data_IF_218516895173
#
_entry.id   IF_218516895173
#
_cell.length_a   1.000
_cell.length_b   1.000
_cell.length_c   1.000
_cell.angle_alpha   90.00
_cell.angle_beta   90.00
_cell.angle_gamma   90.00
#
_symmetry.space_group_name_H-M   'P 1'
#
loop_
_entity.id
_entity.type
_entity.pdbx_description
1 polymer ?
#
# COMPACT_ATOMS: atom_id res chain seq x y z
N UNK A 1 -1.77 -21.14 -7.47
CA UNK A 1 -1.19 -21.86 -5.82
C UNK A 1 -0.89 -23.04 -5.90
N UNK A 2 0.49 -23.00 -5.00
CA UNK A 2 1.52 -23.92 -5.80
C UNK A 2 1.00 -25.26 -4.53
N UNK A 3 0.64 -26.16 -4.95
CA UNK A 3 -0.21 -27.59 -4.01
C UNK A 3 1.19 -27.96 -3.27
N UNK A 4 0.69 -27.47 -1.40
CA UNK A 4 1.15 -28.13 -0.26
C UNK A 4 1.93 -29.41 -0.36
N UNK A 5 3.06 -30.27 -0.37
CA UNK A 5 3.70 -31.65 -0.95
C UNK A 5 3.70 -31.77 1.04
N UNK A 6 3.17 -32.77 1.30
CA UNK A 6 3.30 -33.03 2.78
C UNK A 6 4.35 -33.91 2.86
N UNK A 7 4.67 -33.45 4.20
CA UNK A 7 6.14 -33.75 4.93
C UNK A 7 6.69 -35.51 4.50
N UNK A 8 5.76 -36.48 4.51
CA UNK A 8 6.28 -37.74 4.10
C UNK A 8 6.33 -38.00 2.96
N UNK A 9 6.34 -37.41 1.69
CA UNK A 9 6.48 -37.34 0.21
C UNK A 9 7.92 -36.53 -0.18
N UNK A 10 8.68 -35.84 0.74
CA UNK A 10 9.57 -35.15 0.29
C UNK A 10 10.86 -35.75 0.60
N UNK A 11 11.56 -35.77 -1.11
CA UNK A 11 12.96 -36.05 -1.27
C UNK A 11 14.14 -35.82 -0.30
N UNK A 12 15.40 -36.61 -0.42
CA UNK A 12 16.40 -35.80 0.44
C UNK A 12 16.35 -34.86 0.28
N UNK A 13 16.82 -34.09 -1.17
CA UNK A 13 16.78 -32.53 -1.65
C UNK A 13 16.15 -31.77 -0.89
N UNK A 14 14.78 -32.12 -1.10
CA UNK A 14 13.30 -31.44 -0.63
C UNK A 14 13.72 -30.91 1.26
N UNK A 15 14.20 -31.93 1.79
CA UNK A 15 14.82 -32.10 3.13
C UNK A 15 16.19 -31.34 3.23
N UNK A 16 17.07 -31.17 2.44
CA UNK A 16 18.06 -30.24 2.71
C UNK A 16 17.88 -29.31 2.74
N UNK A 17 16.81 -28.46 1.35
CA UNK A 17 16.50 -27.29 1.01
C UNK A 17 15.43 -26.56 2.14
N UNK A 18 14.76 -27.34 2.82
CA UNK A 18 14.12 -27.23 4.03
C UNK A 18 14.86 -26.48 5.44
N UNK A 19 15.98 -27.45 5.54
CA UNK A 19 16.85 -27.56 6.82
C UNK A 19 17.92 -26.35 6.74
N UNK A 20 17.99 -25.69 5.29
CA UNK A 20 18.82 -24.65 4.79
C UNK A 20 17.90 -23.00 5.48
N UNK A 21 16.55 -23.49 5.22
CA UNK A 21 15.83 -22.04 5.00
C UNK A 21 15.10 -22.11 6.88
N UNK A 22 15.27 -23.04 7.37
CA UNK A 22 14.48 -22.80 8.93
C UNK A 22 16.11 -22.30 9.63
N UNK A 23 17.10 -22.48 8.75
CA UNK A 23 18.77 -21.93 9.18
C UNK A 23 19.67 -22.94 9.76
N UNK A 24 19.56 -23.87 9.63
CA UNK A 24 20.11 -25.25 9.70
C UNK A 24 21.16 -25.61 8.90
N UNK A 25 21.85 -25.31 8.43
CA UNK A 25 22.22 -25.28 7.04
C UNK A 25 23.54 -25.98 7.48
N UNK A 26 23.64 -25.72 8.70
CA UNK A 26 25.60 -26.54 9.46
C UNK A 26 24.92 -28.09 9.48
N UNK A 27 23.31 -28.42 9.73
CA UNK A 27 23.35 -30.03 9.93
C UNK A 27 23.40 -30.61 8.15
N UNK A 28 22.90 -29.87 6.89
CA UNK A 28 22.39 -30.32 5.59
C UNK A 28 23.46 -31.43 5.40
N UNK A 29 24.84 -31.64 5.57
CA UNK A 29 25.70 -32.90 5.30
C UNK A 29 25.16 -34.19 6.14
N UNK A 30 25.00 -33.98 6.83
CA UNK A 30 24.58 -35.28 8.23
C UNK A 30 23.17 -35.61 7.95
N UNK A 31 22.20 -35.01 7.05
CA UNK A 31 20.83 -35.42 6.66
C UNK A 31 21.35 -36.21 5.17
N UNK A 32 22.36 -35.26 4.58
CA UNK A 32 22.32 -35.64 3.06
C UNK A 32 23.28 -37.02 2.86
N UNK A 33 24.28 -37.52 3.54
CA UNK A 33 24.94 -38.29 3.76
C UNK A 33 24.38 -39.32 4.24
N UNK A 34 23.38 -39.37 4.79
CA UNK A 34 22.62 -40.54 5.66
C UNK A 34 21.24 -40.88 5.05
N UNK A 35 21.59 -40.21 3.35
CA UNK A 35 20.11 -40.14 2.48
C UNK A 35 18.48 -40.47 3.21
N UNK A 36 18.33 -39.32 4.58
CA UNK A 36 17.15 -38.89 4.84
C UNK A 36 16.14 -38.44 3.97
N UNK A 37 15.21 -39.14 3.72
CA UNK A 37 13.86 -38.95 3.39
C UNK A 37 12.85 -38.01 3.96
N UNK A 38 11.74 -37.56 3.44
CA UNK A 38 10.78 -36.90 4.57
C UNK A 38 9.93 -37.93 5.28
N UNK A 39 9.62 -39.26 5.01
CA UNK A 39 9.03 -39.98 5.53
C UNK A 39 9.93 -40.27 6.82
N UNK A 40 11.22 -40.57 6.74
CA UNK A 40 12.34 -41.37 7.82
C UNK A 40 12.54 -39.62 8.55
N UNK A 41 12.40 -38.46 8.24
CA UNK A 41 12.31 -37.30 9.01
C UNK A 41 10.65 -36.92 10.32
N UNK A 42 9.88 -37.55 9.32
CA UNK A 42 8.92 -38.00 10.23
C UNK A 42 8.87 -38.64 11.15
N UNK A 43 9.26 -40.03 10.78
CA UNK A 43 9.57 -40.70 12.03
C UNK A 43 10.65 -40.81 12.82
N UNK A 44 11.64 -39.83 12.57
CA UNK A 44 13.21 -40.18 13.82
C UNK A 44 12.46 -39.11 14.93
N UNK A 45 12.76 -39.90 16.10
CA UNK A 45 12.48 -39.14 17.34
C UNK A 45 13.86 -38.18 17.61
N UNK A 46 13.46 -37.51 18.54
CA UNK A 46 14.37 -36.25 19.13
C UNK A 46 15.82 -37.04 19.39
N UNK A 47 16.23 -37.97 20.07
CA UNK A 47 16.87 -38.76 20.20
C UNK A 47 17.50 -39.51 19.24
N UNK A 48 17.15 -40.22 18.35
CA UNK A 48 17.54 -40.40 17.31
C UNK A 48 18.11 -39.68 16.19
N UNK A 49 17.63 -38.62 16.12
CA UNK A 49 18.05 -37.46 15.28
C UNK A 49 19.50 -36.87 15.93
N UNK A 50 19.45 -37.21 17.34
CA UNK A 50 20.68 -37.07 18.47
C UNK A 50 21.80 -37.82 18.44
N UNK A 51 21.55 -38.81 18.06
CA UNK A 51 22.59 -40.28 18.28
C UNK A 51 22.70 -40.72 16.82
N UNK A 52 22.01 -40.87 15.88
CA UNK A 52 22.50 -41.43 14.43
C UNK A 52 22.82 -40.13 13.60
N UNK A 53 22.22 -38.73 13.59
CA UNK A 53 22.81 -37.76 13.05
C UNK A 53 23.41 -36.53 13.63
N UNK A 54 24.21 -37.10 14.84
CA UNK A 54 24.77 -36.00 15.63
C UNK A 54 24.39 -34.55 15.39
N UNK A 55 23.01 -34.07 15.71
CA UNK A 55 22.55 -33.28 15.84
C UNK A 55 22.18 -32.45 16.91
N UNK A 56 22.57 -31.89 17.36
CA UNK A 56 22.10 -30.88 18.97
C UNK A 56 20.80 -31.00 19.29
N UNK A 57 20.74 -30.99 20.50
CA UNK A 57 19.12 -31.30 21.40
C UNK A 57 18.19 -29.93 21.13
N UNK A 58 18.95 -28.80 20.79
CA UNK A 58 17.77 -28.05 20.75
C UNK A 58 17.74 -27.76 18.76
N UNK A 59 18.72 -28.80 18.34
CA UNK A 59 18.17 -27.88 16.62
C UNK A 59 16.91 -29.28 16.27
N UNK A 60 17.21 -30.16 17.12
CA UNK A 60 16.45 -31.69 16.83
C UNK A 60 15.01 -31.29 16.83
N UNK A 61 14.77 -30.66 18.67
CA UNK A 61 13.51 -29.71 18.83
C UNK A 61 12.69 -29.01 18.04
N UNK A 62 13.91 -28.16 17.07
CA UNK A 62 13.47 -26.73 16.61
C UNK A 62 12.79 -27.78 15.26
N UNK A 63 13.32 -28.55 14.15
CA UNK A 63 12.97 -29.53 13.93
C UNK A 63 11.42 -30.51 13.51
N UNK A 64 11.53 -30.65 14.89
CA UNK A 64 10.22 -31.70 15.40
C UNK A 64 9.19 -30.57 15.13
N UNK A 65 9.48 -29.23 16.13
CA UNK A 65 8.59 -28.24 16.26
C UNK A 65 7.63 -27.49 15.28
N UNK A 66 8.96 -27.20 13.98
CA UNK A 66 8.45 -26.79 12.67
C UNK A 66 7.50 -27.88 11.79
N UNK A 67 7.42 -29.28 11.69
CA UNK A 67 6.49 -30.47 11.29
C UNK A 67 5.71 -30.47 11.52
N UNK A 68 5.58 -30.14 13.67
CA UNK A 68 3.90 -30.24 13.92
C UNK A 68 3.24 -29.02 14.05
N UNK A 69 4.00 -27.73 13.54
CA UNK A 69 3.36 -26.35 13.54
C UNK A 69 2.81 -26.14 12.28
N UNK A 70 3.34 -27.12 11.11
CA UNK A 70 2.30 -26.86 9.69
C UNK A 70 3.19 -27.21 8.55
N UNK A 71 4.32 -27.96 8.69
CA UNK A 71 5.13 -28.25 7.55
C UNK A 71 4.29 -28.56 6.15
N UNK A 72 2.80 -28.74 6.09
CA UNK A 72 1.66 -29.02 5.06
C UNK A 72 1.84 -27.27 4.71
N UNK A 73 2.25 -26.55 4.84
CA UNK A 73 1.92 -25.04 4.34
C UNK A 73 3.06 -24.83 3.46
N UNK A 74 4.03 -25.51 2.86
CA UNK A 74 5.01 -25.28 1.87
C UNK A 74 4.62 -26.10 0.44
N UNK A 75 4.92 -24.85 -0.45
CA UNK A 75 4.79 -25.81 -2.17
C UNK A 75 6.47 -25.23 -2.45
N UNK A 76 7.12 -26.03 -2.94
CA UNK A 76 8.72 -25.70 -3.26
C UNK A 76 8.28 -24.62 -4.51
N UNK A 77 8.39 -23.25 -4.59
CA UNK A 77 9.03 -22.43 -5.03
C UNK A 77 10.17 -22.72 -6.43
N UNK A 78 9.90 -23.72 -7.16
CA UNK A 78 11.05 -23.68 -7.83
C UNK A 78 11.59 -22.56 -8.83
N UNK A 79 12.99 -22.13 -8.12
CA UNK A 79 13.73 -21.24 -8.56
C UNK A 79 15.12 -21.43 -8.06
N UNK A 80 15.37 -21.71 -9.66
CA UNK A 80 16.56 -21.36 -10.48
C UNK A 80 16.69 -20.13 -10.36
N UNK A 81 17.98 -19.33 -9.49
CA UNK A 81 18.68 -18.52 -9.59
C UNK A 81 19.24 -18.03 -10.84
N UNK A 82 18.62 -17.96 -11.84
CA UNK A 82 19.33 -17.18 -13.15
C UNK A 82 19.45 -15.94 -12.22
N UNK A 83 20.78 -14.84 -12.40
CA UNK A 83 21.04 -13.43 -12.18
C UNK A 83 20.64 -12.41 -13.07
N UNK A 84 19.44 -12.17 -12.88
CA UNK A 84 19.26 -11.15 -13.90
C UNK A 84 19.40 -10.13 -13.15
N UNK A 85 20.44 -9.19 -13.73
CA UNK A 85 20.09 -8.05 -13.85
C UNK A 85 19.03 -7.26 -13.64
N UNK A 86 18.69 -5.39 -12.96
CA UNK A 86 17.38 -5.10 -12.29
C UNK A 86 17.46 -4.65 -14.00
N UNK A 87 16.52 -4.85 -14.89
CA UNK A 87 16.17 -4.07 -15.96
C UNK A 87 15.25 -2.68 -15.72
N UNK A 88 15.00 -1.53 -16.11
CA UNK A 88 14.24 -0.45 -16.04
C UNK A 88 13.20 -0.98 -15.70
N UNK A 89 11.80 -0.13 -15.34
CA UNK A 89 10.61 -0.29 -15.91
C UNK A 89 10.15 -0.30 -17.49
N UNK A 90 9.02 -0.99 -17.67
CA UNK A 90 8.44 -0.96 -19.32
C UNK A 90 8.84 0.57 -19.57
N UNK A 91 9.14 0.58 -20.42
CA UNK A 91 8.90 2.37 -21.26
C UNK A 91 7.55 1.30 -22.35
N UNK A 92 5.97 1.73 -21.78
CA UNK A 92 5.44 1.65 -22.79
C UNK A 92 5.65 2.49 -24.16
N UNK A 93 6.31 2.00 -25.20
CA UNK A 93 6.35 2.78 -26.33
C UNK A 93 5.39 2.95 -26.95
N UNK A 94 4.83 4.40 -26.73
CA UNK A 94 3.84 4.82 -27.49
C UNK A 94 3.80 5.06 -28.53
N UNK A 95 4.32 4.17 -29.79
CA UNK A 95 4.70 4.68 -30.99
C UNK A 95 3.51 6.42 -31.42
N UNK A 96 4.51 7.52 -31.49
CA UNK A 96 4.23 8.62 -31.45
C UNK A 96 3.81 8.63 -33.25
N UNK A 97 2.76 8.82 -33.77
CA UNK A 97 3.02 9.40 -35.08
C UNK A 97 3.69 10.43 -35.60
N UNK A 98 4.48 10.54 -35.92
CA UNK A 98 5.30 11.77 -36.16
C UNK A 98 4.26 12.22 -37.42
N UNK A 99 3.51 13.55 -37.61
CA UNK A 99 3.48 14.22 -39.10
C UNK A 99 4.38 14.79 -39.87
N UNK A 100 3.86 13.55 -40.92
CA UNK A 100 5.39 14.42 -42.10
C UNK A 100 4.62 15.25 -42.82
N UNK A 101 5.81 16.16 -42.40
CA UNK A 101 5.93 17.48 -43.19
C UNK A 101 6.06 17.01 -44.86
N UNK A 102 5.01 17.49 -45.78
CA UNK A 102 5.52 18.08 -47.31
C UNK A 102 5.89 19.20 -47.64
N UNK A 103 7.32 18.83 -48.17
CA UNK A 103 8.19 19.89 -48.90
C UNK A 103 7.53 21.01 -49.33
N UNK A 104 8.32 21.99 -49.49
CA UNK A 104 7.95 23.26 -50.52
C UNK A 104 8.33 22.97 -52.16
N UNK A 105 7.45 23.07 -52.88
CA UNK A 105 8.13 22.62 -54.21
C UNK A 105 6.27 23.03 -55.21
N UNK A 106 6.20 24.33 -55.99
CA UNK A 106 5.97 24.69 -56.95
C UNK A 106 5.24 25.84 -56.66
N UNK A 107 5.27 26.85 -57.51
CA UNK A 107 4.57 27.82 -57.73
C UNK A 107 3.35 26.82 -59.56
N UNK A 108 2.05 27.44 -58.79
CA UNK A 108 1.54 27.55 -60.68
C UNK A 108 -0.31 28.36 -60.41
N UNK A 109 0.08 29.56 -59.93
CA UNK A 109 -0.70 30.50 -60.49
C UNK A 109 -1.60 30.51 -61.87
N UNK A 110 -3.14 30.08 -61.66
CA UNK A 110 -3.78 29.78 -62.97
C UNK A 110 -4.93 30.55 -62.47
N UNK A 111 -4.89 31.61 -62.95
CA UNK A 111 -6.05 32.40 -63.06
C UNK A 111 -6.86 31.63 -64.41
N UNK A 112 -8.10 31.62 -63.74
CA UNK A 112 -9.21 31.70 -64.70
C UNK A 112 -10.72 32.56 -63.55
N UNK A 113 -11.04 33.51 -64.41
CA UNK A 113 -11.96 34.58 -65.00
C UNK A 113 -13.12 33.06 -65.52
N UNK A 114 -14.33 32.75 -65.29
CA UNK A 114 -15.53 33.13 -65.85
C UNK A 114 -16.64 33.13 -65.48
N UNK A 115 -17.80 33.48 -65.71
CA UNK A 115 -19.35 33.62 -65.81
C UNK A 115 -20.17 32.50 -65.11
N UNK A 116 -20.81 33.31 -64.51
CA UNK A 116 -22.42 32.65 -63.87
C UNK A 116 -23.20 31.86 -65.39
N UNK A 117 -24.02 30.92 -64.63
CA UNK A 117 -25.38 31.08 -65.46
C UNK A 117 -25.97 30.74 -64.07
N UNK A 118 -27.02 31.71 -64.10
CA UNK A 118 -28.60 31.37 -62.95
C UNK A 118 -28.99 30.14 -63.43
N UNK A 119 -29.25 28.97 -62.78
CA UNK A 119 -30.25 27.95 -62.57
C UNK A 119 -30.61 27.74 -61.33
N UNK A 120 -31.89 28.16 -61.68
CA UNK A 120 -33.17 27.83 -60.51
C UNK A 120 -33.45 26.35 -59.77
N UNK A 121 -33.06 25.81 -58.84
CA UNK A 121 -32.77 24.60 -58.61
C UNK A 121 -33.36 24.23 -57.21
N UNK A 122 -34.46 23.45 -56.75
CA UNK A 122 -35.35 23.67 -55.69
C UNK A 122 -34.40 23.01 -54.63
N UNK A 123 -34.68 23.67 -53.61
CA UNK A 123 -34.46 23.36 -51.83
C UNK A 123 -34.93 23.13 -51.32
N UNK A 124 -34.87 21.72 -50.52
CA UNK A 124 -35.43 21.20 -49.80
C UNK A 124 -34.60 19.60 -48.45
N UNK A 125 -32.94 19.64 -49.57
CA UNK A 125 -32.65 18.81 -48.92
C UNK A 125 -31.90 19.02 -48.00
N UNK A 126 -31.22 20.18 -47.60
CA UNK A 126 -30.23 20.54 -46.24
C UNK A 126 -30.52 19.99 -44.48
N UNK A 127 -31.64 20.35 -44.56
CA UNK A 127 -32.64 20.35 -43.10
C UNK A 127 -31.72 19.16 -42.27
N UNK A 128 -32.02 17.91 -43.39
CA UNK A 128 -31.75 16.52 -42.77
C UNK A 128 -30.70 16.43 -42.64
N UNK A 129 -29.34 17.09 -42.92
CA UNK A 129 -28.10 17.50 -42.59
C UNK A 129 -27.58 17.44 -40.84
N UNK A 130 -28.44 18.58 -40.92
CA UNK A 130 -28.06 18.96 -39.44
C UNK A 130 -28.23 18.43 -38.50
N UNK A 131 -29.65 17.67 -38.39
CA UNK A 131 -30.41 17.33 -37.22
C UNK A 131 -28.83 15.86 -36.98
N UNK A 132 -28.59 15.04 -38.38
CA UNK A 132 -27.55 13.82 -38.09
C UNK A 132 -26.28 14.65 -37.94
N UNK A 133 -25.93 15.61 -37.92
CA UNK A 133 -24.96 16.55 -37.31
C UNK A 133 -24.51 16.75 -35.48
N UNK A 134 -26.41 17.21 -35.27
CA UNK A 134 -25.89 17.30 -34.11
C UNK A 134 -26.09 15.97 -33.25
N UNK A 135 -26.95 15.05 -33.77
CA UNK A 135 -27.08 13.16 -33.09
C UNK A 135 -25.64 13.39 -33.24
N UNK A 136 -24.76 13.29 -34.27
CA UNK A 136 -23.23 12.50 -34.21
C UNK A 136 -22.59 13.32 -33.02
N UNK A 137 -22.56 14.59 -32.84
CA UNK A 137 -22.23 15.31 -32.03
C UNK A 137 -22.67 14.78 -30.50
N UNK A 138 -23.48 14.61 -29.80
CA UNK A 138 -24.57 14.58 -28.86
C UNK A 138 -23.88 12.72 -28.56
N UNK A 139 -23.74 12.13 -29.78
CA UNK A 139 -23.62 10.66 -29.21
C UNK A 139 -21.82 10.84 -28.85
N UNK A 140 -20.97 11.54 -29.40
CA UNK A 140 -19.94 12.07 -29.02
C UNK A 140 -19.64 12.50 -27.53
N UNK A 141 -20.37 13.15 -27.03
CA UNK A 141 -20.42 13.47 -25.82
C UNK A 141 -20.54 12.97 -24.81
N UNK A 142 -21.99 12.04 -25.02
CA UNK A 142 -22.36 11.06 -24.20
C UNK A 142 -21.38 9.48 -24.37
N UNK A 143 -20.88 9.33 -25.36
CA UNK A 143 -19.77 8.32 -25.07
C UNK A 143 -18.52 8.90 -24.07
N UNK A 144 -17.93 9.82 -23.92
CA UNK A 144 -17.28 10.51 -23.29
C UNK A 144 -17.33 10.45 -22.05
N UNK A 145 -19.21 10.59 -21.80
CA UNK A 145 -18.88 10.75 -20.30
C UNK A 145 -18.75 9.44 -18.95
N UNK A 146 -18.59 7.80 -19.96
CA UNK A 146 -18.14 7.23 -19.23
C UNK A 146 -16.55 6.98 -19.07
N UNK A 147 -16.07 7.06 -20.04
CA UNK A 147 -14.34 7.14 -19.66
C UNK A 147 -14.15 8.50 -18.51
N UNK A 148 -14.63 9.51 -19.13
CA UNK A 148 -14.46 10.50 -17.86
C UNK A 148 -14.53 10.53 -16.64
N UNK A 149 -15.79 9.81 -16.34
CA UNK A 149 -16.09 9.27 -15.08
C UNK A 149 -15.36 7.97 -14.30
N UNK A 150 -14.94 7.09 -15.00
CA UNK A 150 -14.12 5.88 -14.55
C UNK A 150 -12.74 6.85 -14.41
N UNK A 151 -11.82 7.93 -15.16
CA UNK A 151 -10.59 8.62 -14.68
C UNK A 151 -10.88 9.30 -13.45
N UNK A 152 -12.22 9.59 -13.14
CA UNK A 152 -11.86 10.67 -12.34
C UNK A 152 -11.79 9.55 -10.90
N UNK A 153 -12.92 8.64 -11.36
CA UNK A 153 -12.66 7.07 -9.92
C UNK A 153 -11.23 6.78 -9.61
N UNK A 154 -10.19 6.40 -10.76
CA UNK A 154 -9.09 5.97 -10.37
C UNK A 154 -8.42 7.31 -9.55
N UNK A 155 -8.39 8.45 -10.08
CA UNK A 155 -7.41 9.48 -9.32
C UNK A 155 -8.25 9.69 -8.11
N UNK A 156 -9.35 9.85 -7.81
CA UNK A 156 -9.95 9.50 -6.13
C UNK A 156 -9.27 8.72 -5.80
N UNK A 157 -9.29 7.41 -5.90
CA UNK A 157 -8.90 6.14 -5.43
C UNK A 157 -7.15 6.59 -5.00
N UNK A 158 -6.37 6.84 -5.73
CA UNK A 158 -4.94 6.99 -5.65
C UNK A 158 -4.69 8.17 -4.71
N UNK A 159 -5.65 9.26 -5.09
CA UNK A 159 -4.77 10.11 -4.29
C UNK A 159 -5.84 9.77 -2.62
N UNK A 160 -6.42 8.76 -2.58
CA UNK A 160 -7.20 8.66 -0.84
C UNK A 160 -5.94 7.31 -0.73
N UNK A 161 -5.87 6.87 -1.31
CA UNK A 161 -4.74 5.63 -1.25
C UNK A 161 -3.27 6.51 -0.86
N UNK A 162 -2.77 7.24 -1.17
CA UNK A 162 -1.97 8.28 -1.00
C UNK A 162 -1.87 9.57 0.46
N UNK A 163 -2.97 9.38 0.48
CA UNK A 163 -3.00 10.04 2.22
C UNK A 163 -2.88 8.60 3.16
N UNK A 164 -3.96 7.57 2.80
CA UNK A 164 -3.55 6.64 3.49
C UNK A 164 -2.24 6.39 4.03
N UNK A 165 -1.12 6.14 2.86
CA UNK A 165 0.25 6.00 2.92
C UNK A 165 0.95 6.75 3.76
N UNK A 166 0.89 8.19 3.47
CA UNK A 166 1.26 9.13 4.46
C UNK A 166 0.89 9.39 5.41
N UNK A 167 -0.29 8.57 6.06
CA UNK A 167 -0.44 8.39 7.83
C UNK A 167 0.37 7.33 8.11
N UNK A 168 0.40 6.15 7.39
CA UNK A 168 1.19 5.06 7.95
C UNK A 168 2.28 5.12 7.96
N UNK A 169 3.09 5.92 7.07
CA UNK A 169 4.12 6.27 7.07
C UNK A 169 4.66 7.08 8.48
N UNK A 170 3.90 8.38 8.38
CA UNK A 170 4.09 8.92 9.86
C UNK A 170 3.93 7.70 11.16
N UNK A 171 2.87 7.32 11.05
CA UNK A 171 2.83 6.22 12.41
C UNK A 171 4.16 5.13 12.59
N UNK A 172 4.62 4.66 10.98
CA UNK A 172 5.47 3.82 11.17
C UNK A 172 7.13 4.82 11.89
N UNK A 173 6.78 5.77 11.32
CA UNK A 173 8.54 6.73 11.83
C UNK A 173 8.57 7.03 13.74
N UNK A 174 6.80 7.55 13.63
CA UNK A 174 6.59 7.49 15.28
C UNK A 174 7.15 6.13 15.68
N UNK A 175 6.95 5.15 15.33
CA UNK A 175 7.04 4.25 16.01
C UNK A 175 8.58 3.34 16.42
N UNK A 176 9.42 3.78 14.75
CA UNK A 176 10.50 3.72 14.87
C UNK A 176 11.74 4.56 16.11
N UNK A 177 10.93 6.14 16.07
CA UNK A 177 11.57 6.70 17.25
C UNK A 177 11.18 6.12 18.40
N UNK A 178 10.54 5.57 18.92
CA UNK A 178 10.12 5.12 20.16
C UNK A 178 10.84 4.02 20.50
N UNK A 179 10.98 2.89 19.37
CA UNK A 179 11.61 1.60 19.73
C UNK A 179 13.26 1.81 19.75
N UNK A 180 13.83 2.88 19.10
CA UNK A 180 14.86 3.50 18.61
C UNK A 180 15.28 3.73 20.18
N UNK A 181 14.76 4.78 21.38
CA UNK A 181 14.80 5.66 22.09
C UNK A 181 14.76 4.19 23.11
N UNK A 182 13.79 3.22 23.09
CA UNK A 182 13.58 1.91 24.31
C UNK A 182 15.34 1.11 23.65
N UNK A 183 15.89 1.04 22.61
CA UNK A 183 17.17 0.60 22.52
C UNK A 183 18.31 1.51 23.00
N UNK A 184 18.21 2.50 23.02
CA UNK A 184 19.02 3.36 23.57
C UNK A 184 19.31 2.98 24.82
N UNK A 185 18.24 3.12 25.39
CA UNK A 185 17.90 3.00 26.84
C UNK A 185 18.35 2.04 27.84
N UNK A 186 18.52 0.54 26.88
CA UNK A 186 18.62 -0.33 27.16
C UNK A 186 20.04 -0.56 27.03
N UNK A 187 20.80 -0.11 25.77
CA UNK A 187 22.17 0.07 25.79
C UNK A 187 22.83 0.55 26.93
N UNK A 188 22.21 1.31 27.58
CA UNK A 188 22.72 2.61 28.65
C UNK A 188 22.84 1.90 29.66
N UNK A 189 21.69 1.04 30.18
CA UNK A 189 21.77 -0.16 31.58
C UNK A 189 23.20 -1.01 31.40
N UNK A 190 22.99 -2.06 30.08
CA UNK A 190 24.14 -2.75 30.08
C UNK A 190 25.84 -1.81 29.79
N UNK A 191 26.31 -0.99 29.70
CA UNK A 191 26.97 0.13 29.74
C UNK A 191 27.44 0.66 31.54
N UNK A 192 26.01 0.93 32.11
CA UNK A 192 26.46 1.34 33.65
C UNK A 192 26.87 -0.41 34.34
N UNK A 193 26.46 -1.41 33.77
CA UNK A 193 26.78 -2.31 34.28
C UNK A 193 28.69 -3.10 34.49
N UNK A 194 28.63 -2.63 32.87
CA UNK A 194 30.19 -2.96 33.00
C UNK A 194 31.23 -1.99 33.52
N UNK A 195 30.69 -0.68 33.25
CA UNK A 195 31.67 0.72 33.53
C UNK A 195 31.50 0.13 35.27
N UNK A 196 30.91 -0.27 36.14
CA UNK A 196 31.39 -0.04 37.56
C UNK A 196 30.86 -1.86 38.30
N UNK A 197 32.11 -2.39 37.35
CA UNK A 197 32.11 -4.51 37.78
C UNK A 197 32.11 -4.67 38.89
N UNK A 198 32.90 -3.86 39.96
CA UNK A 198 33.66 -4.30 41.49
C UNK A 198 32.70 -3.62 42.46
N UNK A 199 31.48 -2.57 42.37
CA UNK A 199 31.21 -2.14 43.85
C UNK A 199 29.81 -3.24 44.47
N UNK A 200 29.63 -4.44 43.54
CA UNK A 200 29.06 -5.25 44.00
C UNK A 200 29.69 -6.91 44.22
N UNK A 201 31.03 -7.06 43.97
CA UNK A 201 31.63 -8.16 44.11
C UNK A 201 32.19 -8.53 45.34
N UNK A 202 32.19 -8.76 46.27
CA UNK A 202 32.48 -10.11 47.66
C UNK A 202 33.35 -9.16 48.48
N UNK A 203 33.52 -8.65 48.38
CA UNK A 203 34.50 -7.24 49.65
C UNK A 203 33.56 -7.33 50.90
N UNK A 204 32.48 -8.26 50.96
CA UNK A 204 32.07 -7.98 52.39
C UNK A 204 32.64 -8.54 53.38
N UNK A 205 33.53 -7.31 53.56
CA UNK A 205 34.62 -7.23 54.78
C UNK A 205 33.78 -7.85 56.18
N UNK A 206 34.00 -8.01 56.92
CA UNK A 206 33.03 -8.55 57.96
C UNK A 206 32.93 -7.35 59.26
N UNK A 207 32.22 -6.92 59.13
CA UNK A 207 31.60 -5.85 60.13
C UNK A 207 32.05 -4.92 60.70
N UNK A 208 32.84 -4.11 60.94
CA UNK A 208 33.06 -3.56 62.38
C UNK A 208 32.86 -2.55 61.97
N UNK A 209 31.69 -1.27 62.85
CA UNK A 209 31.82 0.10 62.23
C UNK A 209 30.08 0.52 62.40
N UNK A 210 30.02 0.28 63.58
CA UNK A 210 28.33 0.72 64.34
C UNK A 210 28.77 2.16 64.15
N UNK A 211 27.68 3.08 63.29
CA UNK A 211 27.45 4.51 63.42
C UNK A 211 26.52 5.32 62.67
N UNK A 212 26.14 4.59 61.30
CA UNK A 212 25.27 5.41 60.23
C UNK A 212 24.17 4.05 59.94
N UNK A 213 22.78 4.41 60.70
CA UNK A 213 21.39 3.53 60.32
C UNK A 213 20.55 4.38 59.21
N UNK A 214 21.43 5.44 58.35
CA UNK A 214 20.98 5.22 57.05
C UNK A 214 20.94 4.09 56.11
N UNK A 215 20.03 3.40 56.12
CA UNK A 215 19.81 2.03 55.47
C UNK A 215 20.06 2.18 54.30
N UNK A 216 20.44 0.50 53.87
CA UNK A 216 20.52 0.58 52.15
C UNK A 216 19.72 0.26 51.02
N UNK A 217 18.52 0.59 51.51
CA UNK A 217 17.42 0.90 50.73
C UNK A 217 17.09 1.91 49.70
N UNK A 218 17.65 2.82 49.46
CA UNK A 218 17.25 4.04 48.62
C UNK A 218 17.78 3.74 46.81
N UNK A 219 18.92 3.11 47.20
CA UNK A 219 19.71 2.69 45.50
C UNK A 219 18.97 1.95 45.01
N UNK A 220 17.87 0.65 45.35
CA UNK A 220 17.01 0.31 44.27
C UNK A 220 15.97 0.60 43.55
N UNK A 221 15.25 1.65 43.79
CA UNK A 221 14.30 2.68 43.37
C UNK A 221 14.87 3.85 41.96
N UNK A 222 16.49 3.94 41.63
CA UNK A 222 16.87 4.53 40.43
C UNK A 222 17.24 3.78 39.37
N UNK A 223 17.11 2.54 39.61
CA UNK A 223 17.11 1.57 38.30
C UNK A 223 15.47 0.87 38.17
N UNK A 224 14.39 1.04 38.86
CA UNK A 224 13.02 0.60 38.27
C UNK A 224 12.56 1.87 37.54
N UNK A 225 12.84 2.82 37.59
CA UNK A 225 12.73 4.04 36.69
C UNK A 225 13.42 3.92 35.31
N UNK A 226 14.04 3.64 35.13
CA UNK A 226 14.49 3.38 33.74
C UNK A 226 14.19 1.94 33.09
N UNK A 227 13.36 1.06 33.76
CA UNK A 227 12.61 -0.05 33.09
C UNK A 227 11.45 -0.21 32.84
N UNK A 228 11.11 1.05 33.55
CA UNK A 228 9.59 1.27 33.45
C UNK A 228 9.35 2.53 31.73
N UNK A 229 10.40 3.50 31.76
CA UNK A 229 10.71 4.29 30.84
C UNK A 229 10.65 2.96 29.52
N UNK A 230 11.68 2.45 29.37
CA UNK A 230 11.71 1.55 28.54
C UNK A 230 10.85 0.82 28.13
N UNK A 231 10.31 0.38 28.69
CA UNK A 231 9.12 -0.72 28.71
C UNK A 231 7.77 0.05 28.62
N UNK A 232 7.72 1.19 28.45
CA UNK A 232 6.67 2.38 27.86
C UNK A 232 7.12 2.62 26.67
N UNK A 233 8.53 2.94 26.40
CA UNK A 233 8.56 2.89 25.15
C UNK A 233 8.48 2.35 24.10
N UNK A 234 8.84 1.07 24.38
CA UNK A 234 8.85 -0.50 23.52
C UNK A 234 7.61 0.02 23.21
N UNK A 235 6.21 -0.52 24.26
CA UNK A 235 4.88 -0.66 24.04
C UNK A 235 4.28 0.72 23.49
N UNK A 236 4.77 1.69 23.37
CA UNK A 236 4.32 3.23 22.43
C UNK A 236 4.37 2.79 20.99
N UNK A 237 5.84 2.09 20.63
CA UNK A 237 6.61 2.00 19.42
C UNK A 237 5.78 0.92 19.20
N UNK A 238 5.45 -0.07 19.69
CA UNK A 238 4.85 -1.81 19.18
C UNK A 238 2.86 -1.19 19.13
N UNK A 239 2.09 -0.41 19.17
CA UNK A 239 1.25 -0.14 19.15
C UNK A 239 0.90 1.11 18.22
N UNK A 240 1.73 1.81 18.03
CA UNK A 240 1.93 2.68 16.70
C UNK A 240 1.99 1.92 15.33
N UNK A 241 2.97 0.64 15.76
CA UNK A 241 3.39 -0.29 14.15
C UNK A 241 2.31 -1.19 13.53
N UNK A 242 1.35 -1.35 14.94
CA UNK A 242 0.14 -1.71 15.02
C UNK A 242 -0.95 -1.17 13.98
N UNK A 243 -1.03 0.02 14.52
CA UNK A 243 -2.46 0.98 13.79
C UNK A 243 -1.60 1.21 12.53
N UNK A 244 -0.44 1.21 12.36
CA UNK A 244 -0.10 1.62 11.06
C UNK A 244 0.04 0.48 10.29
N UNK A 245 0.20 -0.84 10.66
CA UNK A 245 0.00 -1.70 9.73
C UNK A 245 -1.66 -1.97 9.04
N UNK A 246 -2.57 -1.49 10.20
CA UNK A 246 -4.21 -1.47 10.11
C UNK A 246 -4.30 -0.72 8.95
N UNK A 247 -3.30 0.70 8.74
CA UNK A 247 -3.31 1.46 7.83
C UNK A 247 -2.99 1.44 6.44
N UNK A 248 -1.72 0.14 6.66
CA UNK A 248 -1.37 -0.13 5.25
C UNK A 248 -2.46 -1.15 4.76
N UNK A 249 -3.09 -1.83 5.64
CA UNK A 249 -3.70 -2.88 4.80
C UNK A 249 -4.96 -2.42 3.86
N UNK A 250 -5.10 -1.27 4.16
CA UNK A 250 -6.05 -0.26 3.88
C UNK A 250 -5.91 0.35 2.63
N UNK A 251 -4.53 0.67 2.22
CA UNK A 251 -4.20 1.22 1.29
C UNK A 251 -4.20 -0.32 -0.05
N UNK A 252 -3.54 -1.51 0.72
CA UNK A 252 -3.60 -2.56 -0.37
C UNK A 252 -5.20 -3.16 -0.93
N UNK A 253 -6.18 -2.80 0.02
CA UNK A 253 -7.61 -3.13 -0.41
C UNK A 253 -8.15 -2.06 -1.68
N UNK A 254 -7.32 -0.66 -1.69
CA UNK A 254 -7.72 0.17 -2.35
C UNK A 254 -7.01 0.12 -3.79
N UNK A 255 -5.49 -0.63 -3.67
CA UNK A 255 -4.72 -0.69 -4.83
C UNK A 255 -4.01 -1.61 -4.48
N UNK A 256 -4.12 -3.14 -4.81
CA UNK A 256 -3.52 -4.36 -4.81
C UNK A 256 -2.05 -4.21 -4.99
N UNK A 257 -1.80 -3.64 -6.49
CA UNK A 257 -0.81 -3.95 -7.27
C UNK A 257 0.27 -3.03 -6.54
N UNK A 258 0.58 -2.38 -5.46
CA UNK A 258 0.98 -1.33 -5.06
C UNK A 258 2.83 -2.46 -5.01
N UNK A 259 4.09 -1.60 -4.90
CA UNK A 259 5.07 -1.85 -5.55
C UNK A 259 5.78 -2.02 -3.83
N UNK A 260 6.36 -3.51 -3.35
CA UNK A 260 7.02 -3.75 -1.92
C UNK A 260 6.14 -3.58 -1.08
N UNK A 261 5.24 -3.53 -0.68
CA UNK A 261 4.42 -3.55 0.41
C UNK A 261 3.53 -5.26 0.16
N UNK A 262 4.07 -5.56 1.05
CA UNK A 262 3.43 -6.86 1.09
C UNK A 262 2.38 -7.11 2.41
N UNK A 263 1.40 -7.77 2.04
CA UNK A 263 0.53 -8.10 3.38
C UNK A 263 1.03 -8.46 4.14
N UNK A 264 1.43 -10.26 4.00
CA UNK A 264 2.18 -10.95 4.58
C UNK A 264 3.78 -10.46 5.50
N UNK A 265 4.16 -9.54 4.95
CA UNK A 265 5.41 -8.49 5.88
C UNK A 265 4.50 -7.73 7.14
N UNK A 266 3.62 -7.22 6.25
CA UNK A 266 2.65 -6.24 7.12
C UNK A 266 2.36 -7.15 8.47
N UNK A 267 1.37 -8.27 8.34
CA UNK A 267 0.55 -9.25 9.01
C UNK A 267 1.86 -9.57 9.84
N UNK A 268 2.83 -10.28 9.41
CA UNK A 268 4.17 -10.45 10.45
C UNK A 268 4.83 -9.49 11.57
N UNK A 269 4.29 -8.03 11.37
CA UNK A 269 4.68 -6.80 12.16
C UNK A 269 3.56 -6.82 13.17
N UNK A 270 2.43 -7.12 13.08
CA UNK A 270 1.17 -7.76 13.75
C UNK A 270 1.56 -8.61 14.91
N UNK A 271 1.66 -10.14 14.33
CA UNK A 271 2.29 -11.00 14.74
C UNK A 271 3.24 -10.98 15.93
N UNK A 272 3.81 -10.00 15.65
CA UNK A 272 5.04 -10.43 16.37
C UNK A 272 5.70 -10.38 18.21
N UNK A 273 3.73 -11.19 18.66
CA UNK A 273 4.07 -11.07 19.95
C UNK A 273 5.08 -10.30 21.20
N UNK A 274 4.46 -8.97 20.60
CA UNK A 274 4.84 -7.40 21.26
C UNK A 274 4.12 -7.88 22.56
N UNK A 275 3.10 -8.02 22.86
CA UNK A 275 2.04 -7.98 24.35
C UNK A 275 2.85 -9.17 24.96
N UNK A 276 3.44 -10.02 24.41
CA UNK A 276 4.26 -10.84 25.69
C UNK A 276 5.75 -10.42 25.89
N UNK A 277 6.04 -9.22 25.44
CA UNK A 277 7.44 -8.69 26.00
C UNK A 277 7.17 -8.12 27.61
N UNK A 278 6.12 -7.91 28.16
CA UNK A 278 5.77 -6.94 29.55
C UNK A 278 5.66 -8.54 30.33
N UNK A 279 6.18 -9.59 30.22
CA UNK A 279 5.99 -10.81 31.67
C UNK A 279 7.57 -11.28 32.06
N UNK A 280 8.57 -11.32 30.95
CA UNK A 280 9.66 -11.85 31.09
C UNK A 280 10.62 -10.93 32.23
N UNK A 281 10.26 -11.30 33.48
CA UNK A 281 10.92 -11.20 34.81
C UNK A 281 12.68 -11.89 34.82
N UNK A 282 13.39 -10.76 34.70
CA UNK A 282 15.17 -10.40 35.16
C UNK A 282 16.10 -11.53 34.76
N UNK A 283 15.69 -12.59 33.77
CA UNK A 283 16.69 -13.08 33.25
C UNK A 283 16.84 -13.30 31.54
N UNK A 284 15.66 -12.04 31.31
CA UNK A 284 15.42 -11.98 29.98
C UNK A 284 15.57 -10.87 29.32
N UNK A 285 16.65 -9.85 29.99
CA UNK A 285 16.75 -8.13 29.01
C UNK A 285 17.72 -8.70 27.91
N UNK A 286 18.36 -9.27 27.97
CA UNK A 286 19.13 -10.15 26.74
C UNK A 286 18.41 -10.09 25.74
N UNK A 287 17.25 -10.82 26.06
CA UNK A 287 16.06 -11.45 24.96
C UNK A 287 15.21 -10.49 24.88
N UNK A 288 14.53 -9.56 25.59
CA UNK A 288 13.86 -8.28 25.53
C UNK A 288 14.92 -7.47 24.31
N UNK A 289 15.96 -6.76 24.64
CA UNK A 289 16.72 -6.54 23.88
C UNK A 289 16.65 -6.89 22.30
N UNK A 290 16.85 -7.80 22.67
CA UNK A 290 16.83 -8.90 20.96
C UNK A 290 15.69 -8.58 20.36
N UNK A 291 14.24 -8.58 21.20
CA UNK A 291 12.98 -8.85 20.68
C UNK A 291 13.03 -7.12 20.17
N UNK A 292 12.76 -6.18 20.61
CA UNK A 292 12.77 -4.71 20.48
C UNK A 292 13.87 -4.32 19.11
N UNK A 293 14.74 -4.31 19.44
CA UNK A 293 16.06 -4.63 18.42
C UNK A 293 15.43 -5.12 17.20
N UNK A 294 14.97 -5.93 16.60
CA UNK A 294 14.53 -7.42 15.63
C UNK A 294 13.17 -6.64 15.51
N UNK A 295 12.47 -6.05 16.58
CA UNK A 295 11.41 -5.21 16.02
C UNK A 295 11.47 -3.78 15.05
N UNK A 296 12.81 -3.01 15.64
CA UNK A 296 12.77 -1.83 15.56
C UNK A 296 13.16 -1.95 13.69
N UNK A 297 14.16 -3.00 13.96
CA UNK A 297 14.57 -3.33 12.55
C UNK A 297 13.64 -3.59 10.76
N UNK A 298 12.60 -4.55 11.77
CA UNK A 298 11.49 -4.89 10.63
C UNK A 298 10.65 -3.53 10.60
N UNK A 299 10.41 -2.57 11.53
CA UNK A 299 9.70 -1.46 11.50
C UNK A 299 10.54 -0.56 10.85
N UNK A 300 11.69 -0.43 10.62
CA UNK A 300 12.72 0.32 9.97
C UNK A 300 12.09 -0.14 8.47
N UNK A 301 12.54 -1.59 8.02
CA UNK A 301 12.12 -1.96 6.64
C UNK A 301 11.17 -1.51 6.04
N UNK A 302 10.25 -2.08 6.79
CA UNK A 302 8.72 -1.39 6.27
C UNK A 302 8.60 -0.30 6.22
N UNK A 303 9.15 1.26 6.81
CA UNK A 303 9.15 2.30 6.84
C UNK A 303 9.89 2.66 5.56
N UNK A 304 11.06 2.16 5.19
CA UNK A 304 11.64 2.48 3.76
C UNK A 304 10.64 1.96 2.40
N UNK A 305 9.96 0.92 2.80
CA UNK A 305 9.26 0.24 1.62
C UNK A 305 8.09 1.37 1.35
N UNK A 306 6.98 1.42 2.60
CA UNK A 306 6.57 2.76 2.60
C UNK A 306 6.78 3.62 2.24
N UNK A 307 7.74 4.52 2.44
CA UNK A 307 8.45 5.79 1.55
C UNK A 307 8.60 5.40 0.04
N UNK A 308 8.93 4.33 -0.47
CA UNK A 308 8.72 3.83 -1.65
C UNK A 308 8.01 3.33 -2.43
N UNK A 309 6.71 2.82 -1.94
CA UNK A 309 5.22 2.96 -1.98
C UNK A 309 4.68 4.68 -2.38
N UNK A 310 4.77 5.67 -1.70
CA UNK A 310 4.46 6.91 -1.49
C UNK A 310 5.25 7.24 -2.87
N UNK A 311 6.26 7.61 -2.96
CA UNK A 311 7.04 8.28 -4.26
C UNK A 311 6.37 7.21 -5.53
N UNK A 312 6.45 5.78 -5.61
CA UNK A 312 5.39 5.25 -6.67
C UNK A 312 4.07 5.69 -7.20
N UNK A 313 3.12 5.95 -5.97
CA UNK A 313 1.92 6.36 -6.00
C UNK A 313 1.89 7.76 -6.49
N UNK A 314 3.17 8.90 -5.71
CA UNK A 314 2.85 9.98 -6.74
C UNK A 314 2.96 10.10 -7.96
N UNK A 315 4.45 9.69 -8.26
CA UNK A 315 4.78 9.56 -9.63
C UNK A 315 3.32 8.90 -10.28
N UNK A 316 2.59 7.79 -10.31
CA UNK A 316 1.80 7.32 -11.10
C UNK A 316 0.53 8.38 -11.28
N UNK A 317 0.39 9.20 -10.17
CA UNK A 317 -0.63 10.38 -10.00
C UNK A 317 -0.44 11.42 -11.06
N UNK A 318 0.94 11.91 -11.02
CA UNK A 318 1.21 13.18 -11.61
C UNK A 318 1.60 12.79 -13.11
N UNK A 319 2.57 11.48 -13.51
CA UNK A 319 2.26 11.19 -14.81
C UNK A 319 1.98 10.44 -15.77
N UNK A 320 0.35 9.73 -15.26
CA UNK A 320 -0.13 9.22 -15.87
C UNK A 320 -1.92 9.54 -15.60
N UNK A 321 -2.33 9.55 -14.65
CA UNK A 321 -3.63 9.81 -13.97
C UNK A 321 -3.56 11.35 -13.99
N UNK A 322 -3.07 12.28 -14.22
CA UNK A 322 -3.11 13.94 -14.33
C UNK A 322 -3.36 14.05 -15.60
N UNK A 323 -2.83 13.90 -16.44
CA UNK A 323 -2.23 14.01 -17.76
C UNK A 323 -3.19 13.39 -18.55
N UNK A 324 -3.72 11.85 -18.34
CA UNK A 324 -4.95 11.33 -18.94
C UNK A 324 -5.78 11.70 -18.97
N UNK A 325 -6.46 12.59 -17.29
CA UNK A 325 -7.38 12.93 -16.79
C UNK A 325 -8.06 14.48 -17.25
N UNK A 326 -6.71 15.49 -17.95
CA UNK A 326 -6.97 16.12 -18.13
C UNK A 326 -7.12 16.62 -20.22
N UNK A 327 -6.61 15.46 -20.64
CA UNK A 327 -7.05 15.21 -21.62
C UNK A 327 -8.20 14.42 -22.09
N UNK A 328 -8.66 13.85 -21.64
CA UNK A 328 -10.18 13.37 -21.57
C UNK A 328 -11.35 15.03 -21.13
N UNK A 329 -10.95 15.63 -20.39
CA UNK A 329 -11.57 17.17 -19.87
C UNK A 329 -11.52 18.11 -20.99
N UNK A 330 -10.38 18.25 -21.51
CA UNK A 330 -10.19 18.95 -22.86
C UNK A 330 -11.14 18.52 -23.97
N UNK A 331 -11.02 16.67 -24.39
CA UNK A 331 -11.65 16.26 -25.30
C UNK A 331 -13.46 16.32 -25.05
N UNK A 332 -13.81 16.26 -24.02
CA UNK A 332 -15.18 16.74 -23.82
C UNK A 332 -16.06 18.61 -23.86
N UNK A 333 -14.60 18.89 -23.57
CA UNK A 333 -15.18 20.40 -23.24
C UNK A 333 -15.41 20.89 -24.37
N UNK A 334 -13.93 20.82 -25.76
CA UNK A 334 -14.07 20.43 -26.80
C UNK A 334 -15.21 20.66 -27.64
N UNK A 335 -15.84 18.88 -27.66
CA UNK A 335 -16.85 18.04 -27.91
C UNK A 335 -18.31 18.63 -27.67
N UNK A 336 -18.49 19.47 -26.18
CA UNK A 336 -19.24 19.95 -25.68
C UNK A 336 -19.58 21.28 -26.34
N UNK A 337 -18.88 21.96 -26.54
CA UNK A 337 -18.23 23.22 -27.32
C UNK A 337 -18.80 23.46 -28.35
N UNK A 338 -18.53 22.34 -29.16
CA UNK A 338 -18.59 22.23 -30.44
C UNK A 338 -20.65 21.84 -30.88
N UNK A 339 -21.15 21.20 -29.65
CA UNK A 339 -22.44 20.78 -29.75
C UNK A 339 -23.41 21.90 -29.54
N UNK A 340 -22.76 22.73 -28.20
CA UNK A 340 -23.36 23.90 -27.93
C UNK A 340 -23.25 24.95 -29.00
N UNK A 341 -22.52 24.91 -30.01
CA UNK A 341 -21.89 26.10 -31.28
C UNK A 341 -23.19 25.85 -32.11
N UNK A 342 -23.13 24.24 -32.05
CA UNK A 342 -24.23 24.39 -33.58
C UNK A 342 -25.37 24.04 -33.46
N UNK A 343 -25.70 24.20 -31.93
CA UNK A 343 -27.18 24.44 -31.14
C UNK A 343 -27.64 25.82 -31.27
N UNK A 344 -26.37 27.02 -31.18
CA UNK A 344 -26.77 27.90 -31.26
C UNK A 344 -26.51 28.64 -32.70
N UNK A 345 -26.21 28.38 -34.17
CA UNK A 345 -26.00 28.58 -35.25
C UNK A 345 -27.30 28.06 -35.74
N UNK A 346 -27.92 27.19 -35.60
CA UNK A 346 -29.51 26.93 -36.14
C UNK A 346 -30.00 28.33 -35.75
N UNK A 347 -30.57 29.26 -36.20
CA UNK A 347 -31.22 29.93 -36.47
C UNK A 347 -32.93 29.56 -36.01
N UNK A 348 -33.54 30.73 -35.12
CA UNK A 348 -34.58 30.40 -34.47
C UNK A 348 -35.43 31.03 -35.15
N UNK A 349 -34.94 31.10 -36.71
CA UNK A 349 -35.69 31.38 -38.00
C UNK A 349 -37.30 30.79 -38.20
N UNK A 350 -37.27 29.40 -37.43
CA UNK A 350 -38.71 29.20 -37.56
C UNK A 350 -39.41 29.95 -36.05
N UNK A 351 -39.35 30.70 -35.59
CA UNK A 351 -40.20 31.55 -34.85
C UNK A 351 -41.38 31.42 -36.54
N UNK A 352 -42.36 30.78 -36.68
CA UNK A 352 -43.21 30.29 -36.74
C UNK A 352 -44.32 32.02 -36.56
N UNK A 353 -44.05 32.80 -37.95
CA UNK A 353 -44.78 34.12 -37.36
C UNK A 353 -46.26 33.87 -36.77
N UNK A 354 -45.86 34.27 -35.68
CA UNK A 354 -46.84 34.51 -34.63
C UNK A 354 -48.55 34.34 -35.31
N UNK A 355 -48.84 33.12 -34.98
CA UNK A 355 -50.31 33.03 -36.36
C UNK A 355 -51.29 33.79 -34.51
N UNK A 356 -51.45 35.06 -35.22
CA UNK A 356 -52.30 36.26 -34.41
C UNK A 356 -53.29 35.29 -34.31
N UNK A 357 -53.72 34.34 -33.73
CA UNK A 357 -54.90 33.79 -33.16
C UNK A 357 -55.67 34.86 -32.16
N UNK A 358 -56.76 35.17 -32.18
CA UNK A 358 -57.41 35.89 -30.94
C UNK A 358 -56.93 36.00 -29.76
N UNK A 359 -57.05 37.13 -28.76
CA UNK A 359 -55.86 36.54 -27.71
C UNK A 359 -56.83 36.08 -26.35
N UNK A 360 -56.29 35.01 -25.69
CA UNK A 360 -57.40 34.15 -25.33
C UNK A 360 -57.66 34.48 -23.85
N UNK A 361 -59.29 34.42 -23.87
CA UNK A 361 -59.88 35.20 -22.73
C UNK A 361 -59.20 34.95 -21.14
N UNK A 362 -59.17 36.47 -20.81
CA UNK A 362 -58.87 36.78 -19.48
C UNK A 362 -58.84 36.06 -19.03
N UNK A 363 -57.63 35.30 -17.86
CA UNK A 363 -57.65 34.49 -16.55
C UNK A 363 -58.58 34.88 -15.82
N UNK A 364 -59.73 34.29 -15.44
CA UNK A 364 -60.58 35.40 -13.90
C UNK A 364 -59.76 34.62 -12.75
N UNK A 365 -59.08 35.74 -12.50
CA UNK A 365 -58.57 35.94 -10.88
C UNK A 365 -59.10 34.80 -9.75
N UNK A 366 -58.68 33.67 -9.71
CA UNK A 366 -58.98 32.71 -8.46
C UNK A 366 -58.33 33.33 -7.57
N UNK A 367 -58.35 33.95 -6.63
CA UNK A 367 -57.63 34.51 -5.22
C UNK A 367 -57.78 32.98 -4.53
N UNK A 368 -56.41 32.25 -4.66
CA UNK A 368 -56.22 31.71 -3.19
C UNK A 368 -54.91 31.66 -2.86
N UNK A 369 -55.04 32.33 -1.42
CA UNK A 369 -54.41 32.40 -0.68
C UNK A 369 -53.71 30.96 -0.28
N UNK A 370 -52.69 30.87 0.05
CA UNK A 370 -51.40 29.57 0.45
C UNK A 370 -50.32 29.81 1.20
N UNK A 371 -50.90 30.16 2.41
CA UNK A 371 -50.00 30.42 3.48
C UNK A 371 -48.30 29.67 3.59
N UNK A 372 -47.29 30.09 3.72
CA UNK A 372 -46.29 29.00 3.99
C UNK A 372 -46.26 28.75 5.54
N UNK A 373 -46.06 27.28 5.40
CA UNK A 373 -45.67 26.47 6.53
C UNK A 373 -45.34 25.15 6.69
N UNK A 374 -43.52 25.60 6.55
CA UNK A 374 -42.94 23.85 7.12
C UNK A 374 -41.82 24.46 7.71
N UNK A 375 -41.75 24.21 8.77
CA UNK A 375 -40.31 24.45 9.78
C UNK A 375 -39.65 22.63 9.39
N UNK A 376 -38.32 22.82 9.14
CA UNK A 376 -37.90 21.46 8.89
C UNK A 376 -37.85 21.74 11.04
N UNK A 377 -37.45 19.84 11.08
CA UNK A 377 -36.95 19.73 12.65
C UNK A 377 -35.64 19.82 12.62
N UNK A 378 -35.12 20.07 13.68
CA UNK A 378 -33.84 20.14 14.52
C UNK A 378 -33.38 18.51 14.71
N UNK A 379 -32.05 18.42 13.79
CA UNK A 379 -31.08 17.43 14.43
C UNK A 379 -30.11 17.94 15.64
N UNK A 380 -30.48 17.09 16.56
CA UNK A 380 -29.85 17.53 18.30
C UNK A 380 -28.42 16.37 17.56
N UNK A 381 -27.19 17.15 18.12
CA UNK A 381 -26.18 16.43 18.31
C UNK A 381 -26.22 15.26 18.90
N UNK A 382 -25.06 13.82 18.71
CA UNK A 382 -24.79 13.00 19.56
C UNK A 382 -22.88 13.25 19.44
#
# INVERSE_FOLDING_TARGET
MAEHKPAELWNNDEVCAYLDRIGLSADVPAFRDNEVVGSDLASLTDDELKTDLGISKLHARRIKRYLEDGGASYAPSGGASAETKPEPPPTTTTTAATPAVPDLGGLHVQSHSAETPVANVPAPAQASSEDARKEKLQKEVDGMVAPLTTARQYMSSYTQALQILKTGHKLLAESHQHLSQAVKMANLEVVGEIAHPHRGGLLRGPMHGLGDRRGPLHRRDEHVGLDVIQNHQAKAGCELANKACEVLLKVYAIIPDVPKIKAEEIKGLQGMGLMNIMFDNLLTDMAVRKKVMGAQQKVAAILEDCQYAERWVEGWISSRLQPDLAAWESKYATAKAALDGHSQAVPMGYAMPAQTGPPPPAPGYAGGYYAPSNNPPGLAPR
#
